data_IF_940490760553
#
_entry.id   IF_940490760553
#
_cell.length_a   1.000
_cell.length_b   1.000
_cell.length_c   1.000
_cell.angle_alpha   90.00
_cell.angle_beta   90.00
_cell.angle_gamma   90.00
#
_symmetry.space_group_name_H-M   'P 1'
#
loop_
_entity.id
_entity.type
_entity.pdbx_description
1 polymer ?
#
# COMPACT_ATOMS: atom_id res chain seq x y z
N UNK A 1 7.78 22.16 -0.14
CA UNK A 1 6.61 21.43 -0.95
C UNK A 1 6.03 21.66 -2.21
N UNK A 2 6.07 20.66 -2.67
CA UNK A 2 5.48 20.17 -4.24
C UNK A 2 3.64 20.57 -4.18
N UNK A 3 3.43 21.04 -5.37
CA UNK A 3 1.73 21.12 -5.57
C UNK A 3 1.16 19.85 -5.54
N UNK A 4 1.71 18.33 -6.44
CA UNK A 4 0.83 17.55 -5.98
C UNK A 4 0.82 17.04 -4.55
N UNK A 5 1.64 17.48 -3.70
CA UNK A 5 2.10 16.88 -2.05
C UNK A 5 0.35 17.60 -1.31
N UNK A 6 0.85 18.96 -1.69
CA UNK A 6 -0.04 19.77 -1.24
C UNK A 6 -1.70 19.05 -2.32
N UNK A 7 -2.01 18.99 -3.01
CA UNK A 7 -3.56 17.93 -3.50
C UNK A 7 -4.00 17.04 -2.87
N UNK A 8 -2.61 15.88 -2.55
CA UNK A 8 -3.24 15.03 -1.72
C UNK A 8 -3.34 14.74 -0.70
N UNK A 9 -2.73 16.20 0.19
CA UNK A 9 -3.17 16.77 1.70
C UNK A 9 -4.40 16.65 1.50
N UNK A 10 -5.06 17.47 0.68
CA UNK A 10 -6.25 18.32 0.49
C UNK A 10 -7.18 17.49 -0.21
N UNK A 11 -6.84 16.26 -0.85
CA UNK A 11 -8.19 15.16 -0.77
C UNK A 11 -8.17 14.53 0.39
N UNK A 12 -6.77 14.05 1.15
CA UNK A 12 -7.35 13.40 2.06
C UNK A 12 -8.29 13.40 3.68
N UNK A 13 -7.66 15.44 4.41
CA UNK A 13 -8.99 15.91 4.81
C UNK A 13 -9.73 16.09 4.15
N UNK A 14 -10.70 15.77 3.02
CA UNK A 14 -11.75 15.60 2.77
C UNK A 14 -12.77 17.17 2.98
N UNK A 15 -11.70 18.28 2.93
CA UNK A 15 -12.71 19.64 3.14
C UNK A 15 -12.69 20.02 4.62
N UNK A 16 -12.35 19.09 5.30
CA UNK A 16 -11.51 19.61 6.93
C UNK A 16 -10.50 20.10 6.92
N UNK A 17 -10.70 21.84 6.74
CA UNK A 17 -9.33 22.48 7.19
C UNK A 17 -8.66 22.50 8.33
N UNK A 18 -9.38 21.83 9.31
CA UNK A 18 -8.30 21.27 10.20
C UNK A 18 -7.75 20.06 10.38
N UNK A 19 -7.99 19.01 9.71
CA UNK A 19 -7.53 17.93 9.37
C UNK A 19 -6.39 17.92 8.23
N UNK A 20 -6.40 18.82 7.86
CA UNK A 20 -5.34 19.70 6.71
C UNK A 20 -4.22 20.02 7.00
N UNK A 21 -5.10 20.93 8.14
CA UNK A 21 -3.22 21.75 9.29
C UNK A 21 -2.98 20.19 10.48
N UNK A 22 -3.44 19.85 10.80
CA UNK A 22 -3.04 18.54 11.65
C UNK A 22 -2.13 17.63 10.61
N UNK A 23 -2.30 17.45 9.58
CA UNK A 23 -1.59 16.53 8.48
C UNK A 23 -0.48 17.31 8.20
N UNK A 24 -0.49 18.64 7.89
CA UNK A 24 0.86 19.59 8.00
C UNK A 24 1.74 19.85 8.95
N UNK A 25 1.05 19.98 9.88
CA UNK A 25 1.66 19.78 11.17
C UNK A 25 2.71 18.95 11.84
N UNK A 26 2.04 17.03 11.43
CA UNK A 26 2.87 16.08 11.72
C UNK A 26 3.70 15.77 10.66
N UNK A 27 3.95 16.27 9.37
CA UNK A 27 4.43 15.90 8.41
C UNK A 27 5.86 17.00 8.33
N UNK A 28 5.66 18.45 9.01
CA UNK A 28 6.94 19.33 8.92
C UNK A 28 7.47 18.86 10.52
N UNK A 29 6.51 18.20 11.66
CA UNK A 29 7.36 17.55 12.64
C UNK A 29 8.11 16.67 12.41
N UNK A 30 7.64 15.69 11.61
CA UNK A 30 8.42 14.33 11.24
C UNK A 30 9.16 14.64 10.09
N UNK A 31 9.34 15.48 8.76
CA UNK A 31 10.35 15.51 7.96
C UNK A 31 10.69 16.80 7.67
N UNK A 32 10.74 17.74 8.48
CA UNK A 32 11.33 18.97 8.99
C UNK A 32 10.38 19.88 7.19
N UNK A 33 11.28 21.23 7.03
CA UNK A 33 10.68 21.86 6.41
C UNK A 33 10.52 21.45 4.85
N UNK A 34 11.67 20.60 4.16
CA UNK A 34 11.17 20.18 2.77
C UNK A 34 10.22 18.46 2.88
N UNK A 35 9.06 18.76 2.70
CA UNK A 35 8.49 17.77 2.73
C UNK A 35 7.92 17.48 0.83
N UNK A 36 8.33 16.05 0.60
CA UNK A 36 8.16 16.40 -1.04
C UNK A 36 6.70 15.26 -0.81
N UNK A 37 6.28 15.24 -2.40
CA UNK A 37 5.00 14.24 -2.55
C UNK A 37 5.42 12.31 -1.59
N UNK A 38 6.44 12.07 -1.76
CA UNK A 38 7.01 10.56 -1.10
C UNK A 38 6.47 10.56 0.15
N UNK A 39 6.74 11.99 1.43
CA UNK A 39 6.70 11.49 2.59
C UNK A 39 5.52 12.01 2.93
N UNK A 40 4.47 12.58 2.26
CA UNK A 40 3.10 13.11 2.16
C UNK A 40 2.07 11.35 2.15
N UNK A 41 2.73 10.88 1.03
CA UNK A 41 2.55 9.34 0.26
C UNK A 41 3.02 8.60 1.21
N UNK A 42 3.89 8.53 1.70
CA UNK A 42 3.86 7.51 2.78
C UNK A 42 3.86 7.94 4.54
N UNK A 43 3.29 8.94 4.80
CA UNK A 43 2.21 9.42 5.78
C UNK A 43 1.20 9.20 6.01
N UNK A 44 0.26 9.19 4.27
CA UNK A 44 -0.87 8.95 4.20
C UNK A 44 -1.03 7.29 4.13
N UNK A 45 -0.07 6.52 4.17
CA UNK A 45 0.07 5.28 3.66
C UNK A 45 -0.28 4.97 2.26
N UNK A 46 0.24 5.70 1.69
CA UNK A 46 -0.14 5.81 -0.13
C UNK A 46 1.23 5.28 -0.75
N UNK A 47 1.70 4.40 -0.54
CA UNK A 47 3.25 3.72 -0.88
C UNK A 47 2.89 2.46 -1.77
N UNK A 48 3.95 2.45 -2.82
CA UNK A 48 3.77 1.54 -3.99
C UNK A 48 5.18 1.06 -3.86
N UNK A 49 5.84 0.92 -3.11
CA UNK A 49 6.97 0.29 -2.81
C UNK A 49 6.84 -1.06 -3.87
N UNK A 50 7.68 -1.73 -4.88
CA UNK A 50 7.47 -2.99 -5.15
C UNK A 50 7.97 -4.13 -4.25
N UNK A 51 8.56 -4.17 -3.54
CA UNK A 51 9.21 -4.92 -2.54
C UNK A 51 8.66 -5.09 -1.54
N UNK A 52 7.33 -4.75 -1.25
CA UNK A 52 6.09 -5.64 -0.87
C UNK A 52 5.52 -6.33 -1.60
N UNK A 53 5.25 -6.25 -2.81
CA UNK A 53 5.11 -7.50 -3.16
C UNK A 53 5.83 -8.96 -3.46
N UNK A 54 6.83 -8.30 -3.26
CA UNK A 54 8.25 -9.18 -3.75
C UNK A 54 7.83 -10.54 -2.65
N UNK A 55 8.29 -9.50 -0.63
CA UNK A 55 8.05 -9.78 0.25
C UNK A 55 6.54 -11.04 0.44
N UNK A 56 5.17 -10.45 -0.44
CA UNK A 56 4.99 -11.36 -0.49
C UNK A 56 4.43 -12.54 -1.09
N UNK A 57 5.12 -12.43 -2.44
CA UNK A 57 5.50 -13.32 -3.11
C UNK A 57 6.44 -14.23 -2.52
N UNK A 58 7.62 -14.03 -2.19
CA UNK A 58 8.71 -15.06 -1.58
C UNK A 58 7.90 -15.56 -0.24
N UNK A 59 7.01 -15.05 0.28
CA UNK A 59 5.68 -16.02 1.30
C UNK A 59 4.97 -17.03 0.80
N UNK A 60 4.81 -17.10 -0.21
CA UNK A 60 3.48 -18.08 -1.15
C UNK A 60 4.45 -18.65 -1.70
N UNK A 61 5.67 -18.36 -2.29
CA UNK A 61 6.71 -19.43 -2.63
C UNK A 61 6.92 -20.32 -1.51
N UNK A 62 7.02 -19.74 -0.16
CA UNK A 62 8.26 -20.58 0.43
C UNK A 62 9.62 -20.04 0.72
N UNK A 63 9.83 -19.61 0.42
CA UNK A 63 11.53 -18.67 -0.16
C UNK A 63 11.83 -17.83 1.18
N UNK A 64 11.95 -18.82 2.14
CA UNK A 64 12.42 -17.09 3.61
C UNK A 64 13.69 -16.67 3.37
N UNK A 65 14.84 -16.99 2.67
CA UNK A 65 16.04 -17.06 2.10
C UNK A 65 15.45 -15.34 1.15
N UNK A 66 15.17 -15.74 -0.07
CA UNK A 66 14.92 -14.10 -0.64
C UNK A 66 13.65 -13.42 -0.30
N UNK A 67 12.73 -13.74 0.73
CA UNK A 67 12.14 -12.98 2.06
C UNK A 67 13.13 -11.85 2.34
N UNK A 68 14.05 -12.28 3.59
CA UNK A 68 14.84 -11.90 4.22
C UNK A 68 15.97 -10.86 3.54
N UNK A 69 16.36 -11.39 2.74
CA UNK A 69 16.96 -10.30 1.36
C UNK A 69 16.11 -9.52 0.93
N UNK A 70 14.76 -9.49 0.78
CA UNK A 70 14.58 -8.11 0.05
C UNK A 70 14.14 -7.33 1.82
N UNK A 71 13.76 -7.23 2.59
CA UNK A 71 13.52 -6.90 3.67
C UNK A 71 15.11 -6.38 4.35
N UNK A 72 16.18 -7.41 3.89
CA UNK A 72 17.75 -6.36 4.01
C UNK A 72 17.89 -5.01 3.43
N UNK A 73 17.60 -5.38 2.19
CA UNK A 73 17.59 -4.57 1.28
C UNK A 73 16.52 -3.28 1.58
N UNK A 74 15.42 -3.32 1.99
CA UNK A 74 14.62 -2.32 1.99
C UNK A 74 15.42 -1.49 3.53
N UNK A 75 15.65 -2.16 4.61
CA UNK A 75 16.66 -1.36 5.54
C UNK A 75 18.26 -0.89 4.98
N UNK A 76 18.85 -1.22 3.96
CA UNK A 76 20.06 -0.92 3.63
C UNK A 76 19.34 0.41 2.38
N UNK A 77 18.35 0.47 1.88
CA UNK A 77 18.37 1.32 1.10
C UNK A 77 17.95 3.02 2.09
N UNK A 78 17.42 3.00 3.63
CA UNK A 78 17.36 3.89 4.80
C UNK A 78 15.71 3.88 4.55
N UNK A 79 15.32 2.92 4.33
CA UNK A 79 13.34 2.80 4.37
C UNK A 79 13.04 3.07 5.94
N UNK A 80 11.77 3.67 6.17
CA UNK A 80 11.49 2.55 7.83
C UNK A 80 10.62 1.58 7.75
N UNK A 81 11.40 0.46 8.36
CA UNK A 81 10.77 -0.79 8.57
C UNK A 81 9.32 -0.88 8.59
N UNK A 82 8.95 -0.12 10.21
CA UNK A 82 7.85 0.14 10.71
C UNK A 82 6.62 0.37 9.41
N UNK A 83 7.11 1.31 8.52
CA UNK A 83 6.01 2.25 7.65
C UNK A 83 6.06 0.62 6.69
N UNK A 84 7.37 0.36 6.24
CA UNK A 84 7.15 -1.08 5.11
C UNK A 84 6.49 -2.15 5.43
N UNK A 85 6.49 -2.53 6.98
CA UNK A 85 5.76 -3.54 7.52
C UNK A 85 4.25 -3.51 7.66
N UNK A 86 4.00 -2.01 7.88
CA UNK A 86 2.31 -1.75 7.66
C UNK A 86 1.83 -1.85 5.75
N UNK A 87 2.68 -1.59 5.46
CA UNK A 87 2.69 -1.61 3.62
C UNK A 87 2.02 -3.13 3.65
N UNK A 88 3.10 -4.20 4.14
CA UNK A 88 2.92 -5.47 3.81
C UNK A 88 1.39 -5.92 4.42
N UNK A 89 1.16 -5.81 5.78
CA UNK A 89 -0.18 -5.95 6.11
C UNK A 89 -1.11 -5.62 5.40
N UNK A 90 -1.53 -4.02 4.84
CA UNK A 90 -2.29 -3.70 4.56
C UNK A 90 -2.57 -4.53 2.78
N UNK A 91 -1.52 -5.17 2.12
CA UNK A 91 -1.61 -6.11 1.08
C UNK A 91 -1.75 -6.62 1.29
N UNK A 92 -1.18 -7.92 1.84
CA UNK A 92 -1.62 -8.70 2.71
C UNK A 92 -3.34 -9.14 2.59
N UNK A 93 -4.09 -8.25 3.87
CA UNK A 93 -5.23 -8.05 3.77
C UNK A 93 -6.24 -7.58 2.88
N UNK A 94 -5.57 -6.97 1.79
CA UNK A 94 -6.22 -6.60 0.29
C UNK A 94 -5.99 -7.85 -0.71
N UNK A 95 -5.16 -8.98 -0.33
CA UNK A 95 -4.95 -9.87 -0.67
C UNK A 95 -6.27 -11.35 -0.35
N UNK A 96 -6.22 -10.92 1.17
CA UNK A 96 -7.42 -11.61 1.82
C UNK A 96 -8.83 -11.37 1.05
N UNK A 97 -9.24 -9.55 1.70
CA UNK A 97 -10.35 -9.80 0.84
C UNK A 97 -10.92 -9.91 -0.63
N UNK A 98 -10.13 -10.02 -1.20
CA UNK A 98 -10.28 -10.85 -2.88
C UNK A 98 -10.73 -11.98 -3.10
N UNK A 99 -9.25 -12.78 -1.75
CA UNK A 99 -9.90 -14.42 -1.90
C UNK A 99 -11.32 -14.53 -1.77
N UNK A 100 -11.74 -13.82 -0.39
CA UNK A 100 -13.16 -13.88 0.25
C UNK A 100 -14.08 -13.50 -0.65
N UNK A 101 -13.84 -12.74 -1.74
CA UNK A 101 -15.30 -11.74 -2.26
C UNK A 101 -15.78 -10.87 -1.99
N UNK A 102 -15.36 -10.17 -0.92
CA UNK A 102 -15.96 -9.21 -0.24
C UNK A 102 -16.11 -7.94 -0.96
N UNK A 103 -16.98 -6.69 -0.69
CA UNK A 103 -17.48 -5.64 -1.81
C UNK A 103 -16.88 -4.10 -0.68
N UNK A 104 -16.60 -4.55 0.33
CA UNK A 104 -16.10 -4.01 1.27
C UNK A 104 -14.44 -3.18 0.52
N UNK A 105 -14.46 -2.66 -0.90
CA UNK A 105 -12.99 -2.69 -0.53
C UNK A 105 -12.65 -1.33 -1.05
N UNK A 106 -12.00 -0.57 0.25
CA UNK A 106 -11.88 0.90 0.37
C UNK A 106 -10.08 0.77 0.23
N UNK A 107 -9.75 0.80 -1.65
CA UNK A 107 -8.09 0.71 -1.31
C UNK A 107 -7.67 2.36 -1.48
N UNK A 108 -6.72 2.20 -1.28
CA UNK A 108 -5.71 3.90 -1.30
C UNK A 108 -5.58 3.51 -3.20
N UNK A 109 -5.31 4.75 -3.96
CA UNK A 109 -5.38 4.19 -5.51
C UNK A 109 -4.11 3.60 -5.99
N UNK A 110 -3.21 3.00 -5.08
CA UNK A 110 -2.04 2.59 -5.38
C UNK A 110 -2.61 0.48 -5.56
N UNK A 111 -3.61 0.49 -5.37
CA UNK A 111 -3.70 -1.20 -5.49
C UNK A 111 -4.44 -1.70 -6.66
N UNK A 112 -4.89 -0.30 -7.59
CA UNK A 112 -6.39 -0.53 -8.40
C UNK A 112 -5.64 -2.01 -9.57
N UNK A 113 -4.04 -2.10 -9.56
CA UNK A 113 -3.78 -3.57 -10.85
C UNK A 113 -3.78 -4.38 -9.75
N UNK A 114 -4.10 -4.68 -8.41
CA UNK A 114 -4.48 -6.59 -7.86
C UNK A 114 -5.57 -7.02 -8.29
N UNK A 115 -6.33 -6.27 -9.10
CA UNK A 115 -7.58 -7.13 -10.03
C UNK A 115 -7.54 -8.19 -10.87
N UNK A 116 -6.26 -7.95 -11.90
CA UNK A 116 -5.84 -8.73 -12.57
C UNK A 116 -5.39 -9.71 -12.35
N UNK A 117 -4.74 -9.94 -11.16
CA UNK A 117 -3.35 -10.62 -11.14
C UNK A 117 -4.04 -11.55 -9.75
N UNK A 118 -4.67 -11.26 -9.01
CA UNK A 118 -5.14 -11.59 -8.27
C UNK A 118 -6.27 -12.89 -8.88
N UNK A 119 -7.34 -12.55 -9.48
CA UNK A 119 -8.17 -13.50 -10.56
C UNK A 119 -7.58 -14.59 -10.87
N UNK A 120 -5.94 -14.15 -11.65
CA UNK A 120 -5.56 -15.14 -12.05
C UNK A 120 -4.78 -16.08 -11.20
N UNK A 121 -4.59 -15.74 -9.82
CA UNK A 121 -4.03 -16.69 -8.69
C UNK A 121 -4.92 -17.42 -8.33
N UNK A 122 -6.30 -16.82 -7.94
CA UNK A 122 -7.45 -17.23 -8.06
C UNK A 122 -7.85 -18.73 -8.11
N UNK A 123 -7.35 -18.61 -10.12
CA UNK A 123 -8.01 -19.30 -10.54
C UNK A 123 -6.84 -20.50 -10.71
N UNK A 124 -5.73 -20.12 -10.36
CA UNK A 124 -4.71 -21.47 -10.92
C UNK A 124 -4.41 -22.58 -9.14
N UNK A 125 -4.95 -22.09 -8.11
CA UNK A 125 -4.66 -22.48 -6.97
C UNK A 125 -6.20 -23.21 -5.92
N UNK A 126 -6.72 -21.90 -6.07
CA UNK A 126 -8.13 -22.35 -5.92
C UNK A 126 -9.54 -22.48 -6.24
N UNK A 127 -9.72 -23.65 -6.54
CA UNK A 127 -10.77 -24.06 -7.13
C UNK A 127 -12.68 -23.38 -7.23
N UNK A 128 -12.16 -21.87 -6.82
CA UNK A 128 -13.36 -21.21 -7.07
C UNK A 128 -14.00 -21.04 -8.55
N UNK A 129 -15.33 -21.74 -9.02
CA UNK A 129 -15.88 -20.97 -9.91
C UNK A 129 -16.57 -19.84 -9.85
N UNK A 130 -16.13 -18.43 -9.47
CA UNK A 130 -16.39 -17.41 -9.68
C UNK A 130 -17.31 -17.33 -10.38
N UNK A 131 -18.98 -17.00 -10.40
CA UNK A 131 -19.90 -16.57 -11.37
C UNK A 131 -20.12 -14.89 -11.98
N UNK A 132 -19.51 -15.33 -13.22
CA UNK A 132 -19.79 -13.83 -14.19
C UNK A 132 -20.94 -13.31 -13.26
N UNK A 133 -20.92 -11.74 -13.34
CA UNK A 133 -21.22 -10.31 -13.21
C UNK A 133 -22.83 -10.13 -13.98
N UNK A 134 -24.27 -9.77 -13.31
CA UNK A 134 -25.17 -9.63 -14.28
C UNK A 134 -24.81 -8.40 -14.86
N UNK A 135 -25.62 -8.44 -16.21
CA UNK A 135 -25.30 -7.63 -16.87
C UNK A 135 -26.10 -6.03 -16.76
#
# INVERSE_FOLDING_TARGET
MESEALRLIAKSATGSLRDAENLLEQLTTYYGSEVGLQQVQGMLGITGDQRVKEVAKHMVDNDISAGIKTINGVDNDGLDLRQFNRELVEYLRGLLLIKTGSEQISFPNSLAFVTTKALVWSRRHCGLSLRAPPT
#
